data_IF_143932414217
#
_entry.id   IF_143932414217
#
_cell.length_a   1.000
_cell.length_b   1.000
_cell.length_c   1.000
_cell.angle_alpha   90.00
_cell.angle_beta   90.00
_cell.angle_gamma   90.00
#
_symmetry.space_group_name_H-M   'P 1'
#
loop_
_entity.id
_entity.type
_entity.pdbx_description
1 polymer ?
#
# COMPACT_ATOMS: atom_id res chain seq x y z
N UNK A 1 2.78 -0.16 -26.06
CA UNK A 1 3.66 -1.48 -25.62
C UNK A 1 3.17 -2.24 -25.57
N UNK A 2 3.04 -3.49 -26.11
CA UNK A 2 1.74 -4.56 -26.22
C UNK A 2 2.37 -5.79 -24.65
N UNK A 3 1.77 -5.53 -23.58
CA UNK A 3 1.82 -6.84 -22.71
C UNK A 3 1.74 -8.42 -23.09
N UNK A 4 3.06 -9.04 -22.72
CA UNK A 4 2.85 -10.23 -22.98
C UNK A 4 2.19 -10.96 -21.97
N UNK A 5 1.32 -10.78 -21.49
CA UNK A 5 0.00 -11.56 -20.96
C UNK A 5 -1.31 -11.04 -20.98
N UNK A 6 -2.07 -10.98 -21.21
CA UNK A 6 -3.81 -10.25 -21.38
C UNK A 6 -3.74 -10.85 -19.55
N UNK A 7 -3.34 -10.02 -18.85
CA UNK A 7 -3.97 -9.54 -17.47
C UNK A 7 -4.78 -9.00 -16.86
N UNK A 8 -5.92 -9.42 -16.50
CA UNK A 8 -6.71 -8.42 -15.68
C UNK A 8 -6.94 -8.80 -14.68
N UNK A 9 -7.19 -7.85 -13.66
CA UNK A 9 -7.28 -7.55 -12.09
C UNK A 9 -8.92 -7.46 -12.07
N UNK A 10 -9.42 -8.13 -11.16
CA UNK A 10 -10.84 -7.54 -10.95
C UNK A 10 -11.25 -7.12 -9.55
N UNK A 11 -9.69 -7.57 -8.52
CA UNK A 11 -9.86 -7.09 -6.97
C UNK A 11 -8.46 -7.02 -6.64
N UNK A 12 -8.12 -5.97 -6.01
CA UNK A 12 -7.12 -6.06 -5.26
C UNK A 12 -7.07 -5.45 -4.05
N UNK A 13 -7.37 -6.03 -2.75
CA UNK A 13 -7.52 -6.15 -1.65
C UNK A 13 -6.27 -6.33 -0.83
N UNK A 14 -6.46 -4.95 0.72
CA UNK A 14 -5.18 -4.85 1.78
C UNK A 14 -6.40 -4.88 2.73
N UNK A 15 -5.70 -5.10 3.83
CA UNK A 15 -6.21 -4.79 4.84
C UNK A 15 -5.16 -4.26 5.46
N UNK A 16 -5.12 -2.50 5.86
CA UNK A 16 -4.90 -1.76 6.61
C UNK A 16 -4.74 -2.10 8.05
N UNK A 17 -3.61 -2.31 9.07
CA UNK A 17 -3.98 -2.69 9.99
C UNK A 17 -3.89 -1.24 11.05
N UNK A 18 -3.06 -0.22 10.46
CA UNK A 18 -3.18 0.83 11.45
C UNK A 18 -2.76 2.29 10.73
N UNK A 19 -2.86 3.26 10.74
CA UNK A 19 -2.55 4.31 10.55
C UNK A 19 -1.88 5.26 11.21
N UNK A 20 -0.85 5.54 11.55
CA UNK A 20 -0.30 6.35 12.23
C UNK A 20 0.11 8.05 11.49
N UNK A 21 -0.47 8.72 12.25
CA UNK A 21 0.65 10.24 11.63
C UNK A 21 1.20 11.16 13.06
N UNK A 22 2.25 10.95 12.66
CA UNK A 22 3.57 11.62 13.87
C UNK A 22 3.54 12.60 13.78
N UNK A 23 3.64 13.73 14.84
CA UNK A 23 3.40 14.76 15.00
C UNK A 23 4.65 15.73 15.62
N UNK A 24 5.53 17.04 14.90
CA UNK A 24 6.85 17.31 14.92
C UNK A 24 6.85 17.80 16.54
N UNK A 25 7.67 16.88 17.24
CA UNK A 25 7.51 17.57 18.55
C UNK A 25 8.80 18.35 18.69
N UNK A 26 9.39 19.02 17.59
CA UNK A 26 10.28 19.98 17.54
C UNK A 26 10.35 21.59 17.56
N UNK A 27 9.13 21.49 16.77
CA UNK A 27 8.57 22.82 16.88
C UNK A 27 8.13 23.45 18.34
N UNK A 28 7.50 22.92 19.22
CA UNK A 28 7.05 23.08 20.64
C UNK A 28 7.83 23.76 21.12
N UNK A 29 7.75 25.54 20.95
CA UNK A 29 8.39 26.65 21.75
C UNK A 29 7.29 27.21 22.30
N UNK A 30 5.66 27.02 21.86
CA UNK A 30 4.84 27.84 22.36
C UNK A 30 3.76 26.80 21.52
N UNK A 31 3.08 26.03 21.92
CA UNK A 31 2.11 25.00 21.39
C UNK A 31 1.64 23.76 22.73
N UNK A 32 0.37 23.43 22.66
CA UNK A 32 0.05 22.25 22.97
C UNK A 32 0.80 21.53 22.57
N UNK A 33 1.47 20.50 23.70
CA UNK A 33 2.01 18.65 22.89
C UNK A 33 0.60 17.94 22.46
N UNK A 34 0.76 17.84 21.14
CA UNK A 34 -0.16 16.53 20.60
C UNK A 34 0.29 15.38 20.86
N UNK A 35 -0.07 14.44 20.90
CA UNK A 35 0.48 13.12 20.63
C UNK A 35 0.11 12.40 19.47
N UNK A 36 0.95 11.92 18.79
CA UNK A 36 0.72 10.88 17.83
C UNK A 36 -0.67 10.53 17.81
N UNK A 37 -1.14 10.23 16.57
CA UNK A 37 -2.54 10.08 16.47
C UNK A 37 -2.38 8.43 15.32
N UNK A 38 -2.80 7.69 16.18
CA UNK A 38 -2.78 6.18 15.76
C UNK A 38 -4.77 5.86 15.30
N UNK A 39 -4.44 5.26 14.16
CA UNK A 39 -6.02 4.98 14.10
C UNK A 39 -5.93 3.27 13.49
N UNK A 40 -6.56 2.90 14.50
CA UNK A 40 -6.57 1.12 14.85
C UNK A 40 -7.52 1.05 13.50
N UNK A 41 -7.59 0.10 12.95
CA UNK A 41 -8.12 -0.63 11.40
C UNK A 41 -9.16 -1.89 12.48
N UNK A 42 -9.10 -3.12 11.72
CA UNK A 42 -8.58 -3.39 9.97
C UNK A 42 -9.50 -2.16 9.07
N UNK A 43 -8.79 -1.54 8.28
CA UNK A 43 -9.72 -0.85 7.14
C UNK A 43 -9.38 -1.78 6.02
N UNK A 44 -10.10 -2.64 5.53
CA UNK A 44 -10.11 -3.41 4.20
C UNK A 44 -10.55 -2.59 3.06
N UNK A 45 -9.95 -2.77 2.31
CA UNK A 45 -10.05 -1.82 0.87
C UNK A 45 -10.14 -2.63 -0.04
N UNK A 46 -11.12 -2.14 -1.12
CA UNK A 46 -10.57 -3.23 -2.59
C UNK A 46 -10.17 -1.90 -3.73
N UNK A 47 -9.24 -2.04 -4.39
CA UNK A 47 -8.47 -0.84 -4.57
C UNK A 47 -8.89 -1.09 -5.91
N UNK A 48 -9.88 -1.49 -6.77
CA UNK A 48 -10.35 -2.41 -8.18
C UNK A 48 -11.64 -1.90 -7.95
N UNK A 49 -12.16 -1.17 -9.14
CA UNK A 49 -13.96 -1.02 -9.19
C UNK A 49 -13.96 -1.41 -11.01
N UNK A 50 -14.33 -2.43 -11.95
CA UNK A 50 -14.91 -2.01 -12.94
C UNK A 50 -13.28 -2.58 -13.66
N UNK A 51 -12.44 -3.33 -13.21
CA UNK A 51 -10.55 -3.51 -13.93
C UNK A 51 -10.39 -2.25 -14.10
N UNK A 52 -10.35 -1.26 -13.22
CA UNK A 52 -10.12 0.13 -13.17
C UNK A 52 -9.24 0.60 -11.54
N UNK A 53 -8.06 1.02 -11.56
CA UNK A 53 -7.93 1.26 -10.24
C UNK A 53 -8.30 2.27 -9.64
N UNK A 54 -8.98 2.45 -8.36
CA UNK A 54 -9.54 3.47 -7.43
C UNK A 54 -9.16 4.02 -6.32
N UNK A 55 -9.77 4.93 -6.65
CA UNK A 55 -9.51 5.57 -5.03
C UNK A 55 -9.95 5.50 -3.68
N UNK A 56 -9.66 4.87 -2.85
CA UNK A 56 -10.56 3.93 -1.50
C UNK A 56 -10.23 4.93 -0.14
N UNK A 57 -11.37 5.88 0.53
CA UNK A 57 -11.20 6.43 1.57
C UNK A 57 -11.13 5.39 2.79
N UNK A 58 -10.04 5.79 3.48
CA UNK A 58 -10.02 4.64 4.67
C UNK A 58 -10.39 5.35 5.84
N UNK A 59 -10.80 7.01 6.73
CA UNK A 59 -11.07 7.46 7.65
C UNK A 59 -10.91 9.06 7.18
N UNK A 60 -12.22 9.35 7.93
CA UNK A 60 -12.71 10.91 8.00
C UNK A 60 -12.06 10.93 9.40
N UNK A 61 -11.17 11.80 9.88
CA UNK A 61 -10.17 12.20 10.85
C UNK A 61 -10.65 13.59 11.59
N UNK A 62 -10.55 13.72 12.62
CA UNK A 62 -10.44 15.31 12.99
C UNK A 62 -9.31 15.60 13.50
N UNK A 63 -8.26 16.21 12.79
CA UNK A 63 -7.17 16.22 13.31
C UNK A 63 -6.98 18.05 14.12
N UNK A 64 -6.34 17.79 15.22
CA UNK A 64 -6.04 19.16 15.87
C UNK A 64 -4.71 19.84 14.89
N UNK A 65 -5.32 20.52 15.85
CA UNK A 65 -4.57 22.13 14.92
C UNK A 65 -3.13 21.63 15.37
N UNK A 66 -1.90 21.56 14.58
CA UNK A 66 -0.51 21.12 14.74
C UNK A 66 0.18 21.15 13.51
N UNK A 67 1.30 20.64 13.55
CA UNK A 67 2.15 20.15 12.63
C UNK A 67 3.08 18.60 12.92
N UNK A 68 2.63 18.21 11.18
CA UNK A 68 2.85 16.68 11.41
C UNK A 68 3.70 16.23 10.59
N UNK A 69 4.75 14.98 10.79
CA UNK A 69 6.07 15.39 9.67
C UNK A 69 5.70 14.09 8.85
N UNK A 70 5.49 13.15 9.09
CA UNK A 70 4.30 12.37 8.30
C UNK A 70 3.12 11.46 8.80
N UNK A 71 2.93 10.55 7.32
CA UNK A 71 1.76 9.30 8.14
C UNK A 71 2.18 7.80 7.32
N UNK A 72 1.79 7.24 8.16
CA UNK A 72 2.88 5.60 7.98
C UNK A 72 1.33 4.96 7.81
N UNK A 73 1.33 3.83 7.47
CA UNK A 73 0.34 2.84 7.26
C UNK A 73 1.15 1.67 7.19
N UNK A 74 0.49 0.62 8.31
CA UNK A 74 0.56 -0.98 8.42
C UNK A 74 -0.18 -1.50 7.47
N UNK A 75 0.21 -2.25 6.95
CA UNK A 75 -0.71 -3.76 6.23
C UNK A 75 -0.25 -5.08 6.96
N UNK A 76 -0.89 -5.83 7.77
CA UNK A 76 -0.98 -6.93 8.52
C UNK A 76 -2.09 -7.96 8.09
N UNK A 77 -1.69 -8.98 8.88
CA UNK A 77 -2.68 -10.13 8.66
C UNK A 77 -4.28 -9.77 8.96
N UNK A 78 -5.46 -9.98 8.17
CA UNK A 78 -6.77 -9.61 8.62
C UNK A 78 -6.84 -10.61 9.70
N UNK A 79 -6.91 -10.50 10.65
CA UNK A 79 -7.70 -11.04 11.87
C UNK A 79 -9.21 -11.75 11.95
N UNK A 80 -9.90 -10.68 11.27
CA UNK A 80 -11.46 -10.83 10.86
C UNK A 80 -12.18 -12.08 10.24
N UNK A 81 -12.32 -13.33 10.89
CA UNK A 81 -12.87 -14.50 10.39
C UNK A 81 -13.50 -14.75 9.33
N UNK A 82 -15.07 -13.09 9.49
CA UNK A 82 -15.85 -13.52 8.65
C UNK A 82 -15.31 -12.98 7.00
N UNK A 83 -13.78 -11.81 7.21
CA UNK A 83 -13.17 -11.17 5.66
C UNK A 83 -12.75 -12.33 5.29
N UNK A 84 -13.56 -12.13 3.71
CA UNK A 84 -13.00 -12.91 2.45
C UNK A 84 -11.45 -13.05 2.53
N UNK A 85 -9.99 -12.03 2.83
CA UNK A 85 -8.65 -11.84 3.15
C UNK A 85 -8.35 -12.52 4.84
N UNK A 86 -9.13 -13.26 5.46
CA UNK A 86 -8.73 -13.72 6.73
C UNK A 86 -7.83 -13.98 6.78
N UNK A 87 -6.29 -14.25 7.67
CA UNK A 87 -5.22 -14.53 7.51
C UNK A 87 -4.22 -14.50 6.55
N UNK A 88 -4.69 -13.07 5.60
CA UNK A 88 -3.99 -12.48 5.10
C UNK A 88 -3.29 -11.30 4.85
N UNK A 89 -2.63 -10.56 4.79
CA UNK A 89 -2.20 -8.79 4.12
C UNK A 89 -2.68 -8.18 3.22
N UNK A 90 -2.68 -9.28 2.03
CA UNK A 90 -2.69 -8.87 0.75
C UNK A 90 -3.62 -9.90 -0.08
N UNK A 91 -4.87 -9.60 -1.12
CA UNK A 91 -5.18 -10.00 -2.09
C UNK A 91 -5.80 -9.97 -3.18
N UNK A 92 -5.25 -10.62 -4.41
CA UNK A 92 -5.46 -9.73 -6.04
C UNK A 92 -6.08 -11.15 -6.45
N UNK A 93 -7.25 -11.03 -7.20
CA UNK A 93 -8.02 -12.00 -7.94
C UNK A 93 -8.24 -11.37 -9.73
N UNK A 94 -8.56 -12.11 -10.45
CA UNK A 94 -8.41 -11.53 -11.97
C UNK A 94 -7.91 -12.57 -12.79
N UNK A 95 -7.58 -12.34 -14.12
CA UNK A 95 -7.42 -13.55 -14.67
C UNK A 95 -5.89 -13.17 -15.67
N UNK A 96 -5.18 -14.52 -15.65
CA UNK A 96 -3.65 -14.45 -16.40
C UNK A 96 -4.12 -15.24 -17.51
N UNK A 97 -4.12 -14.53 -19.58
CA UNK A 97 -4.29 -15.25 -19.91
C UNK A 97 -5.78 -16.01 -20.33
N UNK A 98 -6.73 -15.34 -19.69
CA UNK A 98 -8.34 -15.97 -19.22
C UNK A 98 -8.22 -16.77 -18.59
N UNK A 99 -7.33 -17.67 -17.73
CA UNK A 99 -7.09 -18.40 -16.46
C UNK A 99 -8.05 -17.62 -15.22
N UNK A 100 -8.38 -17.79 -14.73
CA UNK A 100 -8.86 -17.58 -13.23
C UNK A 100 -7.76 -17.74 -12.71
N UNK A 101 -7.00 -16.59 -12.30
CA UNK A 101 -6.26 -17.05 -10.63
C UNK A 101 -6.16 -15.63 -9.17
N UNK A 102 -5.42 -16.03 -8.73
CA UNK A 102 -5.82 -15.36 -6.90
C UNK A 102 -4.15 -15.77 -6.97
N UNK A 103 -3.91 -14.41 -6.24
CA UNK A 103 -2.90 -14.03 -5.53
C UNK A 103 -3.12 -13.88 -3.98
N UNK A 104 -2.09 -14.00 -3.02
CA UNK A 104 -2.23 -13.76 -1.39
C UNK A 104 -1.06 -13.96 -0.83
N UNK A 105 -0.51 -13.16 0.37
CA UNK A 105 0.21 -13.37 1.10
C UNK A 105 -0.13 -12.85 2.57
N UNK A 106 0.62 -13.18 3.44
CA UNK A 106 0.58 -12.59 4.54
C UNK A 106 1.57 -12.06 5.44
N UNK A 107 2.80 -11.44 4.55
CA UNK A 107 3.54 -10.59 4.83
C UNK A 107 2.74 -9.20 5.30
N UNK A 108 4.19 -8.55 6.32
CA UNK A 108 3.51 -7.08 6.85
C UNK A 108 4.15 -6.59 6.00
N UNK A 109 3.73 -5.36 5.32
CA UNK A 109 4.10 -3.92 4.94
C UNK A 109 3.93 -3.01 5.38
N UNK A 110 5.04 -1.81 5.40
CA UNK A 110 4.66 -0.95 6.53
C UNK A 110 4.80 0.12 4.87
N UNK A 111 4.38 1.33 4.63
CA UNK A 111 4.84 2.44 4.25
C UNK A 111 4.51 3.63 4.94
N UNK A 112 5.15 4.83 4.23
CA UNK A 112 5.36 6.55 5.10
C UNK A 112 5.32 7.16 3.96
N UNK A 113 4.64 8.44 4.30
CA UNK A 113 5.06 9.86 3.50
C UNK A 113 5.22 10.69 4.20
N UNK A 114 6.64 11.26 4.28
CA UNK A 114 7.14 12.48 4.53
C UNK A 114 6.27 13.81 3.70
N UNK A 115 5.64 14.67 5.10
CA UNK A 115 5.12 15.96 4.49
C UNK A 115 6.31 16.98 4.28
N UNK A 116 5.90 17.73 2.43
CA UNK A 116 7.13 18.29 1.79
C UNK A 116 7.49 20.11 3.17
N UNK A 117 8.90 19.79 2.85
CA UNK A 117 9.48 20.72 4.12
C UNK A 117 9.27 20.24 5.56
N UNK A 118 9.23 19.23 5.71
CA UNK A 118 8.43 17.97 7.57
C UNK A 118 7.33 18.14 7.58
N UNK A 119 6.44 19.17 6.73
CA UNK A 119 5.49 19.52 8.15
C UNK A 119 4.30 19.70 7.04
N UNK A 120 3.30 18.82 7.70
CA UNK A 120 1.43 19.51 7.17
C UNK A 120 1.35 20.29 8.68
N UNK A 121 1.02 21.65 7.95
CA UNK A 121 0.32 22.86 9.12
C UNK A 121 -1.11 22.75 9.17
N UNK A 122 -2.06 22.18 10.12
CA UNK A 122 -3.41 22.49 10.35
C UNK A 122 -3.63 23.17 10.84
N UNK A 123 -4.16 25.00 10.37
CA UNK A 123 -4.87 25.78 11.43
C UNK A 123 -6.44 26.10 12.05
N UNK A 124 -7.05 24.60 11.42
CA UNK A 124 -8.63 24.25 11.54
C UNK A 124 -9.04 22.95 10.53
N UNK A 125 -8.78 22.24 10.51
CA UNK A 125 -9.12 20.99 9.55
C UNK A 125 -10.39 20.41 10.23
N UNK A 126 -11.81 20.30 10.01
CA UNK A 126 -12.50 20.27 10.97
C UNK A 126 -12.98 18.70 10.01
N UNK A 127 -12.45 18.31 9.09
CA UNK A 127 -12.21 16.80 8.61
C UNK A 127 -11.37 16.71 7.59
N UNK A 128 -10.59 15.97 7.71
CA UNK A 128 -9.25 15.26 7.24
C UNK A 128 -9.58 13.63 6.44
N UNK A 129 -9.66 13.68 5.12
CA UNK A 129 -10.09 12.37 4.38
C UNK A 129 -8.40 11.96 4.34
N UNK A 130 -8.44 10.04 4.95
CA UNK A 130 -7.39 9.73 4.32
C UNK A 130 -8.17 8.76 3.52
N UNK A 131 -7.19 8.78 2.44
CA UNK A 131 -7.26 7.92 1.14
C UNK A 131 -5.85 7.51 0.43
N UNK A 132 -6.36 6.09 0.19
CA UNK A 132 -5.49 5.43 -0.69
C UNK A 132 -5.67 5.05 -1.93
N UNK A 133 -4.76 4.71 -2.98
CA UNK A 133 -4.55 4.59 -4.12
C UNK A 133 -3.31 3.94 -4.43
N UNK A 134 -3.37 3.06 -5.27
CA UNK A 134 -1.91 2.27 -5.88
C UNK A 134 -2.04 1.98 -7.28
N UNK A 135 -0.97 2.43 -8.08
CA UNK A 135 -0.61 2.51 -9.30
C UNK A 135 0.35 0.83 -9.38
N UNK A 136 -1.27 -0.12 -9.90
CA UNK A 136 -0.78 -1.20 -10.23
C UNK A 136 -0.26 -2.03 -11.74
N UNK A 137 0.01 -0.66 -12.64
CA UNK A 137 0.83 -0.40 -14.09
C UNK A 137 2.51 -0.78 -13.46
N UNK A 138 3.14 -0.06 -12.53
CA UNK A 138 4.31 0.54 -11.85
C UNK A 138 4.61 -1.23 -11.21
N UNK A 139 3.99 -1.94 -10.35
CA UNK A 139 3.69 -3.49 -9.88
C UNK A 139 3.90 -4.18 -10.92
N UNK A 140 2.85 -4.24 -11.64
CA UNK A 140 2.54 -5.01 -12.72
C UNK A 140 4.32 -5.61 -13.69
N UNK A 141 4.68 -3.90 -14.09
CA UNK A 141 6.41 -3.88 -14.64
C UNK A 141 7.38 -4.75 -14.36
N UNK A 142 7.24 -4.97 -12.91
CA UNK A 142 8.38 -5.69 -12.34
C UNK A 142 8.60 -7.32 -12.17
N UNK A 143 7.14 -7.51 -12.16
CA UNK A 143 6.43 -8.93 -12.17
C UNK A 143 6.60 -9.52 -13.01
N UNK A 144 6.36 -11.06 -13.62
CA UNK A 144 6.29 -11.91 -14.81
C UNK A 144 5.31 -12.82 -14.67
N UNK A 145 4.25 -12.76 -14.19
CA UNK A 145 3.06 -13.30 -14.07
C UNK A 145 2.86 -14.51 -15.63
N UNK A 146 3.59 -14.40 -16.17
CA UNK A 146 3.71 -15.74 -17.52
C UNK A 146 3.95 -16.95 -17.06
N UNK A 147 5.18 -16.97 -16.14
CA UNK A 147 5.76 -18.05 -15.35
C UNK A 147 4.12 -18.91 -14.54
N UNK A 148 3.60 -18.23 -14.09
CA UNK A 148 2.41 -18.77 -13.26
C UNK A 148 1.65 -20.41 -13.69
N UNK A 149 1.58 -20.96 -12.51
CA UNK A 149 0.99 -22.70 -13.44
C UNK A 149 -0.05 -22.43 -12.63
N UNK A 150 -1.30 -23.53 -12.84
CA UNK A 150 -2.31 -24.14 -11.95
C UNK A 150 -1.95 -25.99 -12.29
N UNK A 151 -0.74 -25.47 -11.48
CA UNK A 151 -0.11 -27.15 -11.15
C UNK A 151 -0.73 -28.57 -10.66
N UNK A 152 -1.98 -27.87 -10.01
CA UNK A 152 -3.03 -28.76 -9.59
C UNK A 152 -3.97 -29.43 -10.00
N UNK A 153 -3.92 -28.89 -11.58
CA UNK A 153 -4.93 -28.66 -12.70
C UNK A 153 -6.14 -28.54 -12.44
N UNK A 154 -6.79 -27.57 -11.21
CA UNK A 154 -7.69 -27.43 -10.27
C UNK A 154 -8.80 -26.37 -11.18
N UNK A 155 -8.12 -25.43 -12.12
CA UNK A 155 -8.55 -24.60 -13.02
C UNK A 155 -8.42 -23.21 -12.55
N UNK A 156 -7.91 -22.73 -11.69
CA UNK A 156 -7.28 -21.69 -11.10
C UNK A 156 -6.26 -21.36 -10.80
N UNK A 157 -5.29 -20.79 -11.08
CA UNK A 157 -4.04 -20.54 -10.63
C UNK A 157 -3.54 -19.82 -9.33
N UNK A 158 -2.84 -20.23 -8.33
CA UNK A 158 -3.06 -19.66 -6.98
C UNK A 158 -1.60 -19.71 -6.94
N UNK A 159 -1.16 -18.79 -6.06
CA UNK A 159 0.05 -17.65 -6.01
C UNK A 159 0.19 -17.29 -4.85
N UNK A 160 0.69 -18.17 -3.99
CA UNK A 160 0.82 -17.25 -2.57
C UNK A 160 1.80 -18.65 -1.43
N UNK A 161 2.67 -18.09 -0.87
CA UNK A 161 3.51 -18.75 0.03
C UNK A 161 3.43 -20.54 0.07
N UNK A 162 1.87 -20.87 -0.09
CA UNK A 162 1.81 -22.33 0.35
C UNK A 162 1.12 -23.03 -0.80
N UNK A 163 1.29 -22.51 -2.36
CA UNK A 163 0.75 -22.66 -2.86
C UNK A 163 0.87 -24.45 -3.67
N UNK A 164 -0.47 -24.88 -3.59
CA UNK A 164 -0.50 -26.06 -3.95
C UNK A 164 0.01 -26.56 -5.86
N UNK A 165 0.23 -25.00 -6.47
CA UNK A 165 0.38 -25.03 -7.62
C UNK A 165 2.13 -24.85 -8.11
N UNK A 166 2.64 -24.84 -6.78
CA UNK A 166 4.17 -24.36 -7.27
C UNK A 166 4.68 -22.92 -7.35
N UNK A 167 3.86 -21.99 -7.40
CA UNK A 167 4.04 -20.79 -7.48
C UNK A 167 4.77 -19.97 -6.24
N UNK A 168 4.56 -20.87 -5.19
CA UNK A 168 5.46 -20.03 -3.99
C UNK A 168 6.56 -19.26 -4.50
N UNK A 169 7.81 -19.28 -4.96
CA UNK A 169 8.68 -18.33 -5.39
C UNK A 169 7.96 -17.04 -6.23
N UNK A 170 7.08 -17.88 -7.26
CA UNK A 170 6.23 -16.35 -7.64
C UNK A 170 6.03 -15.09 -6.52
N UNK A 171 5.14 -15.85 -5.43
CA UNK A 171 4.39 -15.20 -4.55
C UNK A 171 5.35 -14.40 -4.01
N UNK A 172 6.21 -15.02 -3.64
CA UNK A 172 7.70 -13.88 -2.90
C UNK A 172 8.12 -12.92 -3.97
N UNK A 173 8.03 -13.51 -5.17
CA UNK A 173 8.53 -11.76 -6.38
C UNK A 173 8.15 -11.16 -6.21
N UNK A 174 6.40 -11.41 -5.60
CA UNK A 174 5.53 -10.43 -6.02
C UNK A 174 5.99 -9.44 -4.96
N UNK A 175 5.85 -10.24 -3.63
CA UNK A 175 6.10 -8.96 -2.36
C UNK A 175 7.33 -8.13 -2.59
N UNK A 176 8.71 -8.84 -2.89
CA UNK A 176 9.47 -8.46 -3.59
C UNK A 176 9.33 -7.17 -4.39
N UNK A 177 8.37 -7.26 -5.28
CA UNK A 177 7.91 -6.12 -5.81
C UNK A 177 6.84 -5.05 -5.48
N UNK A 178 6.30 -5.23 -4.57
CA UNK A 178 5.56 -4.48 -3.87
C UNK A 178 6.86 -3.45 -2.76
N UNK A 179 7.44 -4.03 -2.28
CA UNK A 179 8.58 -3.42 -1.46
C UNK A 179 9.54 -2.19 -2.28
N UNK A 180 9.82 -3.01 -3.60
CA UNK A 180 10.44 -2.09 -4.70
C UNK A 180 9.61 -0.84 -5.06
N UNK A 181 7.91 -0.76 -5.12
CA UNK A 181 7.67 0.34 -5.17
C UNK A 181 6.85 0.96 -4.23
N UNK A 182 7.24 0.64 -3.02
CA UNK A 182 7.26 1.36 -1.81
C UNK A 182 8.66 2.10 -1.79
N UNK A 183 9.18 1.60 -1.58
CA UNK A 183 10.50 2.10 -1.03
C UNK A 183 10.92 3.23 -2.37
N UNK A 184 10.82 3.22 -3.67
CA UNK A 184 11.05 3.91 -4.82
C UNK A 184 9.35 4.75 -4.62
N UNK A 185 8.99 4.89 -4.16
CA UNK A 185 7.87 5.86 -3.80
C UNK A 185 8.21 6.81 -2.48
N UNK A 186 8.46 6.34 -1.33
CA UNK A 186 9.50 7.03 -0.20
C UNK A 186 10.61 7.77 -0.92
N UNK A 187 11.76 7.22 -1.50
CA UNK A 187 12.39 7.95 -1.88
C UNK A 187 11.94 9.51 -2.73
N UNK A 188 11.11 9.20 -3.14
CA UNK A 188 10.33 10.55 -4.06
C UNK A 188 9.82 11.37 -3.22
N UNK A 189 10.02 10.98 -1.60
CA UNK A 189 9.63 12.62 -0.79
C UNK A 189 11.02 12.78 -0.09
N UNK A 190 11.85 11.65 -0.15
CA UNK A 190 13.17 11.85 0.60
C UNK A 190 14.54 13.01 -0.08
N UNK A 191 14.22 13.03 -1.63
CA UNK A 191 14.90 13.43 -2.19
C UNK A 191 15.13 15.32 -2.56
N UNK A 192 13.84 15.78 -1.56
CA UNK A 192 14.08 17.11 -2.02
C UNK A 192 14.75 18.61 -0.84
N UNK A 193 15.58 17.04 -0.81
CA UNK A 193 16.83 18.27 0.23
C UNK A 193 18.47 18.43 -0.15
N UNK A 194 18.29 18.00 -1.57
CA UNK A 194 20.00 18.13 -2.21
C UNK A 194 19.26 18.83 -3.20
N UNK A 195 20.25 20.01 -3.40
CA UNK A 195 20.92 21.53 -3.69
C UNK A 195 20.44 22.81 -3.88
N UNK A 196 21.09 23.79 -2.88
CA UNK A 196 21.25 24.86 -4.18
C UNK A 196 22.04 25.61 -2.84
N UNK A 197 23.34 25.60 -2.35
CA UNK A 197 24.07 26.00 -2.04
C UNK A 197 25.22 26.72 -3.21
N UNK A 198 24.56 27.56 -3.75
CA UNK A 198 25.22 28.49 -4.98
C UNK A 198 26.53 29.02 -3.90
N UNK A 199 27.51 28.53 -4.03
CA UNK A 199 29.06 29.12 -3.48
C UNK A 199 28.87 30.48 -4.81
N UNK A 200 28.84 31.47 -3.25
CA UNK A 200 28.58 33.11 -3.85
C UNK A 200 30.49 33.33 -3.69
N UNK A 201 30.49 34.01 -5.29
CA UNK A 201 31.91 34.89 -5.67
C UNK A 201 33.18 33.83 -5.53
#
# INVERSE_FOLDING_TARGET
>A
QRNVNDIVINSFILNVEEIELEVDDDDATEGPKVSDIELEGPFVVDLIEDSSGIEQTLAEVNLPEGNYDEIEFSINESEDSESEIFEKSIFISGTINGSPFEFWHNEDLEFEIEFENGMLTLEEATATLINLQFDLNNLLTLIDLSIATDGNENGVIEINPSSEDGNSDLADSIIDAFDEVIDAFEDSFDDEDEDDENEED
#
